data_IF_057043104850
#
_entry.id   IF_057043104850
#
_cell.length_a   1.000
_cell.length_b   1.000
_cell.length_c   1.000
_cell.angle_alpha   90.00
_cell.angle_beta   90.00
_cell.angle_gamma   90.00
#
_symmetry.space_group_name_H-M   'P 1'
#
loop_
_entity.id
_entity.type
_entity.pdbx_description
1 polymer ?
#
# COMPACT_ATOMS: atom_id res chain seq x y z
N UNK A 1 -0.49 27.46 9.86
CA UNK A 1 -1.36 26.35 9.00
C UNK A 1 -2.50 25.93 9.47
N UNK A 2 -3.37 26.60 8.84
CA UNK A 2 -5.16 25.89 9.04
C UNK A 2 -4.83 24.53 8.48
N UNK A 3 -5.98 23.79 9.61
CA UNK A 3 -6.37 22.49 9.20
C UNK A 3 -7.84 22.20 8.78
N UNK A 4 -7.81 21.79 7.74
CA UNK A 4 -9.72 21.53 7.45
C UNK A 4 -9.62 20.01 7.08
N UNK A 5 -10.46 19.36 8.19
CA UNK A 5 -10.79 17.65 7.96
C UNK A 5 -11.35 17.48 6.01
N UNK A 6 -11.10 16.45 5.34
CA UNK A 6 -11.55 16.42 4.16
C UNK A 6 -13.02 15.54 4.00
N UNK A 7 -13.70 15.51 3.85
CA UNK A 7 -14.98 15.08 3.12
C UNK A 7 -14.26 13.47 2.34
N UNK A 8 -15.15 12.64 2.41
CA UNK A 8 -14.65 11.13 1.88
C UNK A 8 -14.31 11.59 0.36
N UNK A 9 -15.19 11.99 -0.56
CA UNK A 9 -15.45 12.56 -1.90
C UNK A 9 -14.17 13.49 -2.13
N UNK A 10 -13.84 14.33 -1.54
CA UNK A 10 -12.65 15.05 -1.71
C UNK A 10 -11.01 13.80 -1.36
N UNK A 11 -11.48 13.31 -0.41
CA UNK A 11 -10.31 12.25 -0.08
C UNK A 11 -10.11 11.39 -1.45
N UNK A 12 -10.91 10.64 -2.16
CA UNK A 12 -11.50 10.08 -3.37
C UNK A 12 -10.84 11.03 -4.52
N UNK A 13 -11.16 11.90 -4.53
CA UNK A 13 -10.86 13.19 -5.62
C UNK A 13 -9.38 13.15 -5.68
N UNK A 14 -8.79 13.44 -4.66
CA UNK A 14 -7.45 13.60 -4.43
C UNK A 14 -6.55 12.39 -4.52
N UNK A 15 -7.38 11.25 -4.34
CA UNK A 15 -6.68 10.16 -4.41
C UNK A 15 -6.53 9.26 -6.39
N UNK A 16 -7.31 9.62 -6.65
CA UNK A 16 -7.90 9.93 -7.99
C UNK A 16 -7.24 11.14 -9.29
N UNK A 17 -6.56 12.01 -8.91
CA UNK A 17 -5.82 12.98 -9.15
C UNK A 17 -4.40 12.13 -8.99
N UNK A 18 -4.14 11.79 -7.93
CA UNK A 18 -2.75 11.30 -8.32
C UNK A 18 -2.54 9.96 -8.84
N UNK A 19 -3.72 9.17 -9.02
CA UNK A 19 -3.65 7.89 -9.56
C UNK A 19 -3.74 8.03 -11.43
N UNK A 20 -4.51 9.40 -11.88
CA UNK A 20 -4.01 9.48 -13.05
C UNK A 20 -2.47 10.02 -13.27
N UNK A 21 -2.15 10.99 -12.81
CA UNK A 21 -0.80 11.41 -12.86
C UNK A 21 0.44 9.99 -12.34
N UNK A 22 0.26 8.92 -11.84
CA UNK A 22 0.74 7.86 -11.72
C UNK A 22 0.76 7.61 -12.73
N UNK A 23 -0.78 7.24 -13.21
CA UNK A 23 -1.31 6.64 -15.25
C UNK A 23 -0.60 7.26 -16.20
N UNK A 24 -0.38 8.89 -16.16
CA UNK A 24 0.49 9.80 -17.41
C UNK A 24 1.81 9.18 -17.17
N UNK A 25 2.51 8.79 -15.62
CA UNK A 25 3.86 9.10 -15.68
C UNK A 25 4.07 7.08 -16.01
N UNK A 26 3.88 6.96 -15.85
CA UNK A 26 3.54 5.27 -16.66
C UNK A 26 3.58 5.05 -17.83
N UNK A 27 2.57 5.39 -18.42
CA UNK A 27 2.53 5.81 -19.90
C UNK A 27 4.09 6.03 -20.42
N UNK A 28 4.00 7.01 -20.31
CA UNK A 28 5.12 7.66 -20.21
C UNK A 28 6.73 6.90 -20.32
N UNK A 29 6.65 6.32 -19.12
CA UNK A 29 7.47 5.57 -19.31
C UNK A 29 7.72 4.12 -19.67
N UNK A 30 6.81 3.48 -20.37
CA UNK A 30 7.00 2.16 -20.37
C UNK A 30 6.35 1.33 -19.52
N UNK A 31 6.09 2.18 -18.07
CA UNK A 31 6.03 0.91 -16.93
C UNK A 31 4.28 0.53 -16.62
N UNK A 32 4.87 -0.46 -16.61
CA UNK A 32 3.27 -1.82 -16.20
C UNK A 32 2.78 -1.80 -15.15
N UNK A 33 2.16 -0.86 -14.52
CA UNK A 33 1.53 -1.34 -13.06
C UNK A 33 0.03 -1.40 -13.75
N UNK A 34 -0.78 -1.75 -12.38
CA UNK A 34 -2.35 -2.23 -12.42
C UNK A 34 -2.27 -1.89 -11.31
N UNK A 35 -3.93 -1.28 -11.20
CA UNK A 35 -5.06 -1.07 -9.79
C UNK A 35 -5.17 -2.39 -9.58
N UNK A 36 -4.94 -2.41 -7.83
CA UNK A 36 -4.74 -3.88 -7.52
C UNK A 36 -6.04 -3.43 -6.11
N UNK A 37 -6.02 -4.51 -5.16
CA UNK A 37 -7.09 -4.72 -3.92
C UNK A 37 -8.55 -4.31 -4.09
N UNK A 38 -8.42 -3.26 -3.23
CA UNK A 38 -10.29 -2.56 -3.09
C UNK A 38 -10.31 -1.86 -4.27
N UNK A 39 -9.47 -1.21 -5.22
CA UNK A 39 -9.14 -0.48 -5.90
C UNK A 39 -9.74 -1.39 -7.55
N UNK A 40 -8.91 -2.40 -7.27
CA UNK A 40 -9.41 -3.27 -8.77
C UNK A 40 -11.00 -4.04 -8.61
N UNK A 41 -10.96 -4.17 -7.53
CA UNK A 41 -12.46 -4.55 -7.44
C UNK A 41 -13.28 -3.63 -7.43
N UNK A 42 -13.07 -2.04 -7.03
CA UNK A 42 -14.31 -0.83 -7.11
C UNK A 42 -14.27 -1.01 -8.54
N UNK A 43 -13.21 -1.37 -9.63
CA UNK A 43 -13.18 -0.48 -10.78
C UNK A 43 -14.11 -1.73 -11.73
N UNK A 44 -13.94 -3.22 -11.36
CA UNK A 44 -15.12 -4.32 -11.85
C UNK A 44 -16.23 -4.22 -11.34
N UNK A 45 -16.32 -3.88 -9.86
CA UNK A 45 -17.68 -4.04 -9.37
C UNK A 45 -18.65 -2.55 -9.20
N UNK A 46 -18.18 -1.55 -9.40
CA UNK A 46 -18.83 0.18 -9.48
C UNK A 46 -17.74 0.67 -9.96
N UNK A 47 -17.12 0.25 -11.10
CA UNK A 47 -16.69 1.29 -12.55
C UNK A 47 -15.81 2.32 -11.85
N UNK A 48 -15.71 2.75 -10.57
CA UNK A 48 -14.96 3.04 -9.89
C UNK A 48 -14.45 3.13 -8.47
N UNK A 49 -14.19 3.88 -7.45
CA UNK A 49 -14.39 3.83 -6.33
C UNK A 49 -15.37 2.71 -5.27
N UNK A 50 -15.07 2.00 -4.66
CA UNK A 50 -15.82 1.11 -3.56
C UNK A 50 -16.76 2.30 -2.89
N UNK A 51 -18.22 2.67 -2.49
CA UNK A 51 -18.26 3.89 -2.21
C UNK A 51 -17.89 3.94 -0.31
N UNK A 52 -17.48 3.07 0.14
CA UNK A 52 -17.17 3.89 1.88
C UNK A 52 -15.94 3.34 1.48
N UNK A 53 -15.00 3.41 0.62
CA UNK A 53 -13.71 3.01 0.62
C UNK A 53 -12.56 4.31 0.75
N UNK A 54 -12.12 4.10 0.89
CA UNK A 54 -10.91 5.68 1.42
C UNK A 54 -9.26 5.43 0.87
N UNK A 55 -8.87 4.63 0.40
CA UNK A 55 -7.70 4.26 -0.13
C UNK A 55 -7.25 3.76 -1.44
N UNK A 56 -6.25 3.61 -2.36
CA UNK A 56 -6.45 4.03 -3.60
C UNK A 56 -4.91 2.90 -3.60
N UNK A 57 -4.60 1.32 -4.45
CA UNK A 57 -3.54 0.89 -4.20
C UNK A 57 -3.39 0.64 -5.87
N UNK A 58 -2.37 0.82 -6.19
CA UNK A 58 -1.76 0.10 -7.95
C UNK A 58 -0.28 -0.66 -6.63
N UNK A 59 0.01 -1.68 -8.38
CA UNK A 59 1.13 -2.73 -7.73
C UNK A 59 1.60 -2.94 -8.82
N UNK A 60 2.81 -3.35 -9.05
CA UNK A 60 3.85 -3.75 -10.09
C UNK A 60 4.60 -4.84 -9.71
N UNK A 61 5.01 -6.12 -10.99
CA UNK A 61 5.66 -6.59 -10.66
C UNK A 61 7.31 -5.74 -10.12
N UNK A 62 8.50 -6.26 -9.36
CA UNK A 62 9.45 -5.90 -8.91
C UNK A 62 10.32 -5.18 -9.47
N UNK A 63 10.33 -6.04 -10.93
CA UNK A 63 11.25 -5.03 -12.22
C UNK A 63 10.81 -3.83 -12.33
N UNK A 64 9.50 -3.49 -12.99
CA UNK A 64 8.54 -2.49 -12.87
C UNK A 64 8.46 -1.69 -11.92
N UNK A 65 8.39 -1.60 -10.67
CA UNK A 65 8.28 -0.86 -9.33
C UNK A 65 9.67 -0.34 -9.40
N UNK A 66 10.99 -1.04 -9.77
CA UNK A 66 12.06 -0.29 -9.31
C UNK A 66 12.48 0.39 -10.23
N UNK A 67 11.96 0.15 -11.77
CA UNK A 67 11.54 1.60 -13.10
C UNK A 67 11.02 2.42 -12.35
N UNK A 68 9.57 2.67 -11.82
CA UNK A 68 8.73 3.55 -11.13
C UNK A 68 9.66 4.20 -9.56
N UNK A 69 9.98 3.76 -9.27
CA UNK A 69 10.61 4.52 -8.00
C UNK A 69 12.23 5.37 -8.23
N UNK A 70 12.24 4.79 -9.52
CA UNK A 70 14.07 5.51 -10.10
C UNK A 70 13.77 6.76 -10.93
N UNK A 71 12.32 6.85 -11.44
CA UNK A 71 11.22 7.33 -12.35
C UNK A 71 11.43 8.66 -11.35
N UNK A 72 10.24 8.19 -10.65
CA UNK A 72 9.48 9.16 -9.50
C UNK A 72 10.69 9.72 -7.85
N UNK A 73 11.95 9.26 -7.76
CA UNK A 73 13.09 9.73 -7.30
C UNK A 73 13.33 11.31 -8.04
N UNK A 74 12.76 11.14 -9.42
CA UNK A 74 13.48 12.67 -9.82
C UNK A 74 12.77 13.38 -10.40
N UNK A 75 11.24 12.86 -10.44
CA UNK A 75 10.07 13.59 -10.57
C UNK A 75 9.99 15.19 -9.92
N UNK A 76 10.04 16.05 -10.43
CA UNK A 76 10.22 17.40 -9.63
C UNK A 76 8.17 17.89 -9.54
N UNK A 77 7.06 17.12 -9.55
CA UNK A 77 5.59 17.44 -9.58
C UNK A 77 5.77 18.71 -8.48
N UNK A 78 4.89 19.72 -8.55
CA UNK A 78 4.91 20.60 -7.37
C UNK A 78 3.82 20.35 -6.54
N UNK A 79 2.99 19.05 -6.47
CA UNK A 79 2.16 18.81 -5.56
C UNK A 79 2.31 16.89 -4.92
N UNK A 80 2.46 16.68 -5.91
CA UNK A 80 2.69 15.34 -5.59
C UNK A 80 4.20 14.70 -5.34
N UNK A 81 3.89 13.73 -3.84
CA UNK A 81 5.85 13.24 -4.22
C UNK A 81 5.51 12.31 -3.73
N UNK A 82 6.73 11.57 -3.88
CA UNK A 82 6.85 10.14 -3.76
C UNK A 82 7.42 10.31 -2.23
N UNK A 83 7.37 9.24 -1.10
CA UNK A 83 8.22 8.41 0.02
C UNK A 83 7.66 7.23 0.59
N UNK A 84 9.14 6.76 0.79
CA UNK A 84 9.70 5.41 0.75
C UNK A 84 10.42 5.27 2.13
N UNK A 85 10.63 4.05 2.58
CA UNK A 85 11.38 3.64 3.76
C UNK A 85 13.00 4.09 3.15
N UNK A 86 13.27 3.52 1.83
CA UNK A 86 14.48 4.24 0.94
C UNK A 86 14.82 5.65 1.33
N UNK A 87 13.99 6.39 1.37
CA UNK A 87 14.81 7.81 1.68
C UNK A 87 14.46 8.27 2.94
N UNK A 88 13.27 8.08 3.54
CA UNK A 88 12.70 8.49 4.85
C UNK A 88 12.73 7.17 6.23
N UNK A 89 13.73 7.85 7.24
CA UNK A 89 14.05 6.98 8.26
C UNK A 89 12.57 6.62 8.89
N UNK A 90 12.07 7.51 9.21
CA UNK A 90 10.64 6.91 9.48
C UNK A 90 9.82 6.73 9.18
N UNK A 91 9.50 6.58 8.17
CA UNK A 91 8.70 6.15 7.28
C UNK A 91 7.85 4.58 7.73
N UNK A 92 6.49 4.26 7.81
CA UNK A 92 6.37 3.13 8.94
C UNK A 92 6.02 2.01 7.75
N UNK A 93 6.04 1.97 6.21
CA UNK A 93 5.52 0.98 5.24
C UNK A 93 6.77 0.85 4.98
N UNK A 94 6.40 -1.07 3.87
CA UNK A 94 7.54 -1.86 3.44
C UNK A 94 7.38 -1.06 2.12
N UNK A 95 6.09 -0.50 1.08
CA UNK A 95 5.95 0.28 0.00
C UNK A 95 5.90 1.47 -0.45
N UNK A 96 6.36 1.92 -1.26
CA UNK A 96 5.98 3.38 -1.25
C UNK A 96 4.84 4.07 -1.81
N UNK A 97 4.31 5.39 -1.57
CA UNK A 97 3.38 6.07 -1.24
C UNK A 97 3.63 7.23 -2.96
N UNK A 98 2.57 7.75 -3.03
CA UNK A 98 2.65 8.95 -3.64
C UNK A 98 2.02 9.65 -3.25
N UNK A 99 1.94 10.73 -2.75
CA UNK A 99 0.40 11.69 -2.09
C UNK A 99 1.01 12.93 -2.35
N UNK A 100 -0.27 14.00 -1.89
CA UNK A 100 -0.15 15.49 -1.86
C UNK A 100 0.01 16.33 -0.86
N UNK A 101 1.14 16.87 -1.48
CA UNK A 101 1.61 17.46 0.10
C UNK A 101 0.92 18.91 0.27
N UNK A 102 -0.15 19.11 -0.03
CA UNK A 102 -1.24 19.75 0.98
C UNK A 102 -1.94 19.34 1.07
N UNK A 103 -1.86 17.89 1.78
CA UNK A 103 -3.12 17.12 2.17
C UNK A 103 -1.95 16.88 3.39
N UNK A 104 -2.48 16.11 4.70
CA UNK A 104 -2.53 15.49 5.83
C UNK A 104 -3.00 14.30 6.09
N UNK A 105 -2.71 13.08 6.44
CA UNK A 105 -2.95 11.99 6.91
C UNK A 105 -2.70 11.94 8.15
N UNK A 106 -3.54 11.05 9.27
CA UNK A 106 -3.49 10.94 10.14
C UNK A 106 -2.67 10.08 10.49
N UNK A 107 -1.42 9.17 11.07
CA UNK A 107 -0.97 7.92 11.00
C UNK A 107 -0.53 7.41 12.40
N UNK A 108 -0.56 8.55 13.54
CA UNK A 108 0.02 7.87 14.67
C UNK A 108 1.58 7.85 14.67
N UNK A 109 1.68 8.35 13.90
CA UNK A 109 3.55 8.30 13.82
C UNK A 109 4.26 8.17 15.27
N UNK A 110 5.33 7.97 15.58
CA UNK A 110 6.35 8.27 16.77
C UNK A 110 7.12 9.26 16.18
N UNK A 111 8.17 8.95 14.66
CA UNK A 111 8.78 10.20 14.11
C UNK A 111 7.65 11.97 14.00
N UNK A 112 7.28 12.41 14.46
CA UNK A 112 6.42 13.32 14.15
C UNK A 112 7.44 14.19 12.63
N UNK A 113 8.31 13.98 12.26
CA UNK A 113 8.95 14.61 10.89
C UNK A 113 8.48 13.89 9.61
N UNK A 114 8.02 13.14 9.79
CA UNK A 114 7.43 12.24 8.74
C UNK A 114 5.80 12.60 8.50
N UNK A 115 5.50 13.46 7.44
CA UNK A 115 3.83 13.88 7.05
C UNK A 115 4.10 13.13 5.96
N UNK A 116 2.85 12.75 6.01
CA UNK A 116 1.93 11.16 5.10
C UNK A 116 1.10 12.00 4.59
N UNK A 117 0.74 12.96 3.91
CA UNK A 117 -0.65 13.17 2.96
C UNK A 117 -1.81 11.72 2.41
N UNK A 118 -2.54 12.53 1.87
CA UNK A 118 -3.68 11.67 1.10
C UNK A 118 -3.07 10.92 -0.14
N UNK A 119 -3.08 10.08 -0.56
CA UNK A 119 -2.13 8.64 -0.96
C UNK A 119 -2.82 7.73 -2.08
N UNK A 120 -1.94 7.48 -2.99
CA UNK A 120 -1.83 6.31 -3.98
C UNK A 120 -0.81 5.23 -3.18
N UNK A 121 -1.28 4.22 -2.61
CA UNK A 121 -0.25 2.85 -2.31
C UNK A 121 0.21 2.20 -3.10
N UNK A 122 1.60 2.15 -3.21
CA UNK A 122 2.17 1.55 -4.54
C UNK A 122 2.98 -0.05 -4.21
N UNK A 123 2.35 -0.78 -4.32
CA UNK A 123 3.51 -2.16 -4.05
C UNK A 123 4.14 -3.01 -4.89
N UNK A 124 4.77 -3.54 -4.21
CA UNK A 124 5.69 -4.34 -5.26
C UNK A 124 5.35 -6.18 -5.18
N UNK A 125 5.11 -6.36 -5.92
CA UNK A 125 4.91 -7.88 -6.29
C UNK A 125 6.43 -8.89 -6.42
N UNK A 126 6.72 -9.92 -5.56
CA UNK A 126 8.09 -10.54 -5.03
C UNK A 126 7.54 -12.14 -5.64
N UNK A 127 8.63 -12.76 -5.86
CA UNK A 127 8.78 -13.99 -6.08
C UNK A 127 7.98 -14.47 -4.55
N UNK A 128 6.86 -15.61 -4.71
CA UNK A 128 6.73 -16.37 -3.53
C UNK A 128 7.31 -16.73 -2.54
N UNK A 129 7.84 -16.19 -1.22
CA UNK A 129 8.37 -16.81 -0.13
C UNK A 129 7.84 -18.36 0.56
N UNK A 130 8.25 -19.59 -0.59
CA UNK A 130 8.49 -20.61 -0.32
C UNK A 130 8.69 -21.13 1.02
N UNK A 131 10.08 -20.34 1.63
CA UNK A 131 9.99 -21.26 2.91
C UNK A 131 9.42 -21.19 3.78
N UNK A 132 8.86 -21.78 5.12
CA UNK A 132 7.99 -21.15 6.12
C UNK A 132 9.15 -20.62 7.14
N UNK A 133 10.23 -20.68 7.63
CA UNK A 133 10.95 -20.60 7.90
C UNK A 133 11.14 -18.71 8.13
N UNK A 134 11.29 -18.12 6.52
CA UNK A 134 11.02 -17.14 6.10
C UNK A 134 10.16 -16.34 6.32
N UNK A 135 9.05 -16.65 5.90
CA UNK A 135 7.09 -16.29 6.07
C UNK A 135 7.39 -16.08 7.50
N UNK A 136 7.67 -16.38 8.84
CA UNK A 136 7.70 -16.05 9.69
C UNK A 136 8.66 -14.64 10.37
N UNK A 137 9.60 -15.17 9.50
CA UNK A 137 10.49 -13.64 9.75
C UNK A 137 9.99 -12.39 8.89
N UNK A 138 9.48 -12.70 7.99
CA UNK A 138 8.60 -11.23 6.99
C UNK A 138 7.71 -10.89 8.36
N UNK A 139 6.70 -12.13 8.92
CA UNK A 139 5.49 -11.38 9.84
C UNK A 139 6.79 -10.93 11.33
N UNK A 140 7.93 -11.42 11.58
CA UNK A 140 8.72 -10.90 12.87
C UNK A 140 8.88 -9.65 12.25
N UNK A 141 9.04 -9.24 11.15
CA UNK A 141 9.91 -7.91 10.50
C UNK A 141 8.61 -7.22 10.51
N UNK A 142 8.13 -6.98 10.08
CA UNK A 142 6.57 -6.45 9.81
C UNK A 142 6.00 -6.30 11.16
N UNK A 143 5.97 -7.16 12.51
CA UNK A 143 5.55 -6.40 13.92
C UNK A 143 7.12 -5.78 14.32
N UNK A 144 7.42 -5.79 13.82
CA UNK A 144 9.07 -4.71 14.23
C UNK A 144 9.05 -3.46 13.86
N UNK A 145 8.62 -3.11 12.43
CA UNK A 145 8.04 -1.81 11.99
C UNK A 145 7.48 -1.27 12.83
N UNK A 146 6.17 -2.27 13.18
CA UNK A 146 4.69 -1.35 13.65
C UNK A 146 5.41 -1.10 15.19
N UNK A 147 6.32 -1.73 15.93
CA UNK A 147 6.66 -1.20 17.14
C UNK A 147 7.51 0.03 16.79
N UNK A 148 8.30 -0.33 15.95
CA UNK A 148 9.49 1.15 15.87
C UNK A 148 8.99 1.95 15.76
N UNK A 149 7.80 2.45 14.52
CA UNK A 149 7.45 3.46 14.20
C UNK A 149 5.83 3.87 14.28
N UNK A 150 4.67 3.23 15.13
CA UNK A 150 3.68 3.95 15.80
C UNK A 150 4.08 4.19 17.31
N UNK A 151 3.53 5.79 17.53
CA UNK A 151 3.37 5.42 19.44
C UNK A 151 2.29 4.93 20.13
N UNK A 152 2.10 4.90 21.13
CA UNK A 152 1.22 3.97 21.96
C UNK A 152 -0.15 4.33 21.71
N UNK A 153 -0.74 5.44 20.90
CA UNK A 153 -2.21 5.71 20.40
C UNK A 153 -2.02 4.68 19.16
N UNK A 154 -1.15 4.61 17.96
CA UNK A 154 -1.58 3.30 17.34
C UNK A 154 -1.03 2.25 17.02
N UNK A 155 -0.16 1.78 18.49
CA UNK A 155 0.11 0.38 18.68
C UNK A 155 -1.07 -0.13 19.64
N UNK A 156 -2.28 0.44 20.09
CA UNK A 156 -3.16 -0.08 20.94
C UNK A 156 -4.00 -0.52 19.96
N UNK A 157 -4.39 -1.68 20.47
CA UNK A 157 -5.68 -2.07 20.12
C UNK A 157 -7.18 -1.94 21.20
N UNK A 158 -7.82 -1.38 20.74
CA UNK A 158 -8.78 -1.18 21.07
C UNK A 158 -9.69 -1.98 22.02
N UNK A 159 -9.76 -3.03 21.47
CA UNK A 159 -10.31 -3.88 23.11
C UNK A 159 -9.43 -5.25 23.76
N UNK A 160 -8.08 -4.53 23.79
CA UNK A 160 -6.16 -5.64 24.23
C UNK A 160 -6.88 -5.09 25.51
N UNK A 161 -7.05 -4.37 26.41
CA UNK A 161 -7.06 -4.48 27.77
C UNK A 161 -5.52 -4.44 28.55
N UNK A 162 -5.19 -5.41 28.97
CA UNK A 162 -3.91 -5.49 29.72
C UNK A 162 -2.99 -6.50 28.82
N UNK A 163 -3.80 -6.57 27.58
CA UNK A 163 -2.49 -7.55 26.40
C UNK A 163 -2.32 -6.16 25.37
N UNK A 164 -2.52 -5.25 25.72
CA UNK A 164 -1.08 -4.35 25.28
C UNK A 164 -0.20 -3.84 26.03
N UNK A 165 -0.07 -4.37 27.29
CA UNK A 165 1.09 -3.92 28.13
C UNK A 165 2.81 -4.56 27.29
N UNK A 166 2.50 -5.70 26.72
CA UNK A 166 3.43 -6.28 25.69
C UNK A 166 4.03 -5.35 25.00
N UNK A 167 2.64 -4.72 24.13
CA UNK A 167 2.89 -4.11 22.88
C UNK A 167 3.43 -2.58 23.37
N UNK A 168 3.27 -1.82 24.51
CA UNK A 168 3.46 -0.89 24.77
C UNK A 168 5.51 -1.01 25.24
N UNK A 169 5.29 -2.54 26.32
CA UNK A 169 6.73 -2.56 26.50
C UNK A 169 7.46 -2.96 25.36
N UNK A 170 7.06 -3.28 24.37
CA UNK A 170 8.17 -3.69 23.13
C UNK A 170 8.02 -2.38 22.14
N UNK A 171 6.98 -1.81 22.19
CA UNK A 171 7.19 0.00 21.39
C UNK A 171 8.29 0.74 22.18
N UNK A 172 7.75 0.55 23.48
CA UNK A 172 9.20 1.49 24.61
C UNK A 172 10.72 0.56 24.08
N UNK A 173 10.63 -0.73 24.33
CA UNK A 173 12.15 -1.11 24.12
C UNK A 173 12.77 -0.93 22.45
N UNK A 174 11.71 -0.94 21.33
CA UNK A 174 12.08 -0.77 20.05
C UNK A 174 12.20 0.59 19.47
N UNK A 175 11.78 1.73 20.78
CA UNK A 175 11.84 2.84 20.30
C UNK A 175 13.55 3.04 19.90
N UNK A 176 14.42 2.57 20.45
CA UNK A 176 15.95 2.80 19.70
C UNK A 176 16.80 2.00 18.36
N UNK A 177 15.15 1.54 17.99
CA UNK A 177 15.54 0.68 16.57
C UNK A 177 14.84 1.87 15.38
N UNK A 178 14.90 1.70 14.06
CA UNK A 178 14.89 2.26 12.92
C UNK A 178 13.49 1.24 12.29
N UNK A 179 12.36 1.64 11.97
CA UNK A 179 11.57 1.17 10.85
C UNK A 179 12.15 1.05 9.89
N UNK A 180 13.50 1.67 8.92
CA UNK A 180 13.85 1.84 7.86
C UNK A 180 14.96 0.40 8.27
N UNK A 181 15.32 0.04 8.97
CA UNK A 181 16.28 -1.30 9.28
C UNK A 181 15.60 -2.04 8.86
N UNK A 182 14.44 -2.27 9.88
CA UNK A 182 13.36 -3.56 9.66
C UNK A 182 12.39 -3.66 8.53
N UNK A 183 12.45 -2.85 7.32
CA UNK A 183 11.98 -2.47 6.40
C UNK A 183 12.96 -3.07 5.23
N UNK A 184 14.22 -2.62 5.36
CA UNK A 184 15.06 -3.26 4.72
C UNK A 184 15.71 -5.05 4.65
N UNK A 185 15.52 -5.07 6.11
CA UNK A 185 15.39 -6.60 6.19
C UNK A 185 14.48 -7.68 5.60
N UNK A 186 13.19 -6.49 5.71
CA UNK A 186 11.87 -7.26 4.88
C UNK A 186 12.08 -7.14 3.28
N UNK A 187 12.43 -6.23 3.04
CA UNK A 187 12.87 -6.12 1.29
C UNK A 187 13.67 -7.33 0.98
N UNK A 188 15.12 -7.03 1.67
CA UNK A 188 16.16 -8.71 1.23
C UNK A 188 15.64 -9.67 1.08
N UNK A 189 14.43 -10.13 2.29
CA UNK A 189 14.46 -11.68 2.10
C UNK A 189 13.06 -11.21 1.77
N UNK A 190 12.49 -10.49 0.80
CA UNK A 190 11.62 -10.76 -0.57
C UNK A 190 12.57 -10.97 -1.90
N UNK A 191 13.42 -9.92 -2.09
CA UNK A 191 14.38 -9.87 -2.64
C UNK A 191 15.21 -11.19 -2.87
N UNK A 192 15.06 -12.40 -2.01
CA UNK A 192 15.27 -13.57 -2.29
C UNK A 192 15.09 -14.62 -2.99
N UNK A 193 13.78 -14.30 -3.31
CA UNK A 193 12.90 -15.27 -3.95
C UNK A 193 12.49 -14.20 -5.27
N UNK A 194 13.67 -14.08 -6.16
CA UNK A 194 13.58 -13.02 -7.03
C UNK A 194 12.26 -13.49 -8.33
N UNK A 195 12.17 -12.24 -9.38
CA UNK A 195 11.06 -12.47 -10.53
C UNK A 195 11.45 -13.87 -11.62
N UNK A 196 12.91 -13.64 -11.25
CA UNK A 196 13.50 -14.72 -12.70
C UNK A 196 13.72 -16.03 -12.62
N UNK A 197 13.36 -16.56 -11.26
CA UNK A 197 13.07 -17.69 -10.75
C UNK A 197 11.44 -18.59 -10.35
N UNK A 198 10.88 -17.03 -10.47
CA UNK A 198 9.42 -17.05 -9.99
C UNK A 198 8.63 -17.58 -11.10
N UNK A 199 7.94 -18.48 -10.96
CA UNK A 199 6.62 -18.92 -11.29
C UNK A 199 4.98 -18.06 -10.67
N UNK A 200 5.00 -17.91 -10.09
CA UNK A 200 3.96 -16.70 -8.86
C UNK A 200 4.42 -16.22 -8.23
N UNK A 201 4.16 -15.14 -8.02
CA UNK A 201 4.56 -13.62 -7.38
C UNK A 201 3.13 -13.34 -6.40
N UNK A 202 3.72 -12.69 -5.24
CA UNK A 202 2.89 -12.28 -4.43
C UNK A 202 2.90 -10.93 -4.09
N UNK A 203 2.28 -10.05 -3.41
CA UNK A 203 2.91 -9.14 -2.23
C UNK A 203 3.10 -9.70 -1.27
N UNK A 204 4.36 -10.09 -0.90
CA UNK A 204 4.19 -10.93 0.07
C UNK A 204 4.96 -9.62 1.28
N UNK A 205 5.38 -8.61 0.96
CA UNK A 205 5.91 -7.69 1.93
C UNK A 205 4.48 -7.24 3.01
N UNK A 206 3.31 -7.05 2.29
CA UNK A 206 2.17 -6.96 2.68
C UNK A 206 1.43 -7.83 3.44
N UNK A 207 1.31 -9.06 3.07
CA UNK A 207 0.49 -10.20 3.57
C UNK A 207 2.04 -11.80 3.40
N UNK A 208 2.26 -12.20 3.54
CA UNK A 208 3.33 -13.30 3.48
C UNK A 208 2.29 -14.43 3.73
N UNK A 209 1.47 -14.80 4.08
CA UNK A 209 0.21 -15.62 4.50
C UNK A 209 -0.38 -16.19 3.17
N UNK A 210 -0.22 -15.54 2.26
CA UNK A 210 -0.75 -16.15 0.69
C UNK A 210 0.63 -16.91 0.27
N UNK A 211 0.76 -18.07 0.43
CA UNK A 211 1.70 -18.92 -0.15
C UNK A 211 1.35 -19.06 -1.54
N UNK A 212 0.02 -18.58 -2.10
CA UNK A 212 -0.12 -19.51 -3.65
C UNK A 212 0.55 -18.64 -4.74
N UNK A 213 0.26 -17.72 -4.64
CA UNK A 213 0.38 -16.16 -5.42
C UNK A 213 -0.28 -16.35 -6.70
N UNK A 214 -0.01 -15.43 -7.33
CA UNK A 214 -0.95 -15.23 -8.58
C UNK A 214 0.43 -15.70 -10.05
N UNK A 215 -0.13 -15.89 -11.12
CA UNK A 215 1.08 -16.20 -12.38
C UNK A 215 1.51 -14.97 -12.73
N UNK A 216 2.69 -14.87 -12.80
CA UNK A 216 3.94 -13.81 -13.29
C UNK A 216 3.59 -13.21 -13.89
N UNK A 217 3.01 -13.77 -14.91
CA UNK A 217 2.90 -13.28 -16.39
C UNK A 217 1.25 -12.55 -16.33
N UNK A 218 -0.04 -12.66 -15.40
CA UNK A 218 -0.98 -11.72 -15.01
C UNK A 218 -0.90 -10.50 -14.62
N UNK A 219 0.73 -10.03 -14.56
CA UNK A 219 1.10 -8.81 -14.34
C UNK A 219 1.66 -7.80 -14.93
N UNK A 220 1.94 -8.69 -16.12
CA UNK A 220 2.19 -8.11 -17.69
C UNK A 220 1.31 -8.11 -18.40
N UNK A 221 0.34 -8.94 -18.73
CA UNK A 221 -1.22 -8.93 -19.61
C UNK A 221 -1.94 -7.95 -19.06
N UNK A 222 -2.31 -6.83 -19.11
CA UNK A 222 -2.81 -5.69 -18.60
C UNK A 222 -3.75 -5.29 -19.97
N UNK A 223 -4.64 -4.65 -19.47
CA UNK A 223 -5.80 -4.17 -19.78
C UNK A 223 -6.32 -2.25 -19.61
N UNK A 224 -6.81 -2.19 -20.65
CA UNK A 224 -7.34 -0.37 -20.35
C UNK A 224 -8.88 -0.91 -19.39
N UNK A 225 -9.41 -0.55 -18.94
CA UNK A 225 -10.97 -0.50 -17.88
C UNK A 225 -10.88 0.58 -17.56
N UNK A 226 -12.28 1.36 -17.44
CA UNK A 226 -12.59 2.48 -16.80
C UNK A 226 -12.66 2.69 -15.62
N UNK A 227 -12.38 3.79 -15.18
CA UNK A 227 -12.39 4.32 -13.56
C UNK A 227 -12.93 5.17 -13.20
N UNK A 228 -13.76 5.83 -12.61
CA UNK A 228 -14.29 6.92 -12.27
C UNK A 228 -14.73 7.74 -13.72
N UNK A 229 -13.90 8.79 -14.22
CA UNK A 229 -13.60 9.55 -15.36
C UNK A 229 -12.80 9.44 -15.87
N UNK A 230 -11.78 8.45 -15.36
CA UNK A 230 -10.19 8.44 -15.97
C UNK A 230 -10.53 6.81 -16.86
N UNK A 231 -8.85 6.24 -17.49
CA UNK A 231 -8.65 5.08 -17.95
C UNK A 231 -7.48 5.03 -16.67
N UNK A 232 -7.68 3.38 -16.63
CA UNK A 232 -6.18 2.67 -15.68
C UNK A 232 -6.07 1.46 -16.34
N UNK A 233 -4.88 0.88 -16.07
CA UNK A 233 -4.78 -0.80 -16.20
C UNK A 233 -4.97 -1.64 -15.19
N UNK A 234 -5.85 -2.40 -15.56
CA UNK A 234 -5.57 -3.69 -14.47
C UNK A 234 -5.44 -5.10 -15.54
N UNK A 235 -4.89 -6.15 -14.69
CA UNK A 235 -4.74 -7.58 -15.14
C UNK A 235 -5.73 -7.92 -15.85
N UNK A 236 -5.26 -8.55 -17.68
CA UNK A 236 -6.67 -9.27 -18.21
C UNK A 236 -6.99 -10.44 -17.29
N UNK A 237 -6.12 -11.14 -16.42
CA UNK A 237 -6.75 -11.82 -15.50
C UNK A 237 -7.21 -11.70 -14.01
N UNK A 238 -8.09 -10.08 -14.33
CA UNK A 238 -8.66 -9.63 -12.92
C UNK A 238 -9.26 -10.72 -11.93
N UNK A 239 -10.47 -11.28 -12.95
CA UNK A 239 -11.10 -12.27 -11.68
C UNK A 239 -10.38 -12.92 -11.48
N UNK A 240 -9.33 -14.16 -11.66
CA UNK A 240 -8.46 -14.67 -11.07
C UNK A 240 -7.55 -14.18 -9.71
N UNK A 241 -7.21 -13.06 -10.26
CA UNK A 241 -7.13 -11.95 -8.66
C UNK A 241 -7.94 -11.77 -7.84
N UNK A 242 -9.03 -11.35 -8.26
CA UNK A 242 -10.09 -10.93 -7.25
C UNK A 242 -10.40 -12.47 -6.51
N UNK A 243 -10.69 -13.44 -7.23
CA UNK A 243 -10.80 -14.67 -6.33
C UNK A 243 -9.82 -15.26 -5.69
N UNK A 244 -8.62 -15.09 -5.99
CA UNK A 244 -7.40 -15.31 -4.68
C UNK A 244 -7.52 -14.15 -3.85
N UNK A 245 -7.75 -12.83 -3.84
CA UNK A 245 -7.90 -11.68 -2.71
C UNK A 245 -9.18 -12.28 -1.71
N UNK A 246 -10.19 -12.09 -2.37
CA UNK A 246 -11.77 -12.11 -1.79
C UNK A 246 -12.12 -13.01 -1.56
N UNK A 247 -11.69 -14.11 -2.68
CA UNK A 247 -12.87 -15.61 -2.50
C UNK A 247 -13.89 -15.48 -4.05
N UNK A 248 -14.42 -16.66 -4.10
CA UNK A 248 -15.47 -16.54 -5.37
C UNK A 248 -16.83 -15.68 -5.26
N UNK A 249 -16.65 -15.14 -3.94
CA UNK A 249 -18.17 -14.25 -3.95
C UNK A 249 -17.65 -12.56 -4.07
N UNK A 250 -16.77 -12.45 -4.35
CA UNK A 250 -15.76 -10.84 -4.29
C UNK A 250 -17.17 -9.66 -4.93
N UNK A 251 -17.92 -10.50 -5.65
CA UNK A 251 -19.07 -9.96 -6.37
C UNK A 251 -19.95 -9.25 -5.21
N UNK A 252 -20.36 -10.08 -4.28
CA UNK A 252 -21.35 -9.64 -3.14
C UNK A 252 -20.47 -8.51 -2.31
N UNK A 253 -21.35 -7.69 -2.33
CA UNK A 253 -20.66 -6.59 -1.27
C UNK A 253 -21.02 -7.17 0.31
N UNK A 254 -20.12 -6.44 1.21
CA UNK A 254 -20.29 -7.55 2.45
C UNK A 254 -21.35 -6.51 3.36
N UNK A 255 -22.18 -6.97 4.14
CA UNK A 255 -23.19 -6.53 5.21
C UNK A 255 -23.21 -4.81 5.48
N UNK A 256 -24.11 -4.04 5.22
CA UNK A 256 -23.93 -3.03 5.58
C UNK A 256 -23.21 -1.91 6.65
N UNK A 257 -23.47 -3.03 7.78
CA UNK A 257 -22.68 -2.64 8.98
C UNK A 257 -20.99 -2.93 8.99
N UNK A 258 -20.94 -3.94 7.92
CA UNK A 258 -19.07 -3.62 7.66
C UNK A 258 -18.87 -2.66 6.90
N UNK A 259 -19.83 -1.75 5.51
CA UNK A 259 -19.37 -1.03 5.16
C UNK A 259 -18.95 0.12 5.60
N UNK A 260 -18.17 0.29 6.52
CA UNK A 260 -17.46 1.65 7.04
C UNK A 260 -15.82 2.22 6.26
N UNK A 261 -16.04 3.60 5.78
CA UNK A 261 -14.57 3.85 5.59
C UNK A 261 -13.96 3.99 6.83
N UNK A 262 -12.37 3.79 6.12
CA UNK A 262 -11.14 4.05 7.29
C UNK A 262 -11.24 4.79 7.88
N UNK A 263 -10.41 4.78 9.03
CA UNK A 263 -10.63 5.38 10.42
C UNK A 263 -9.83 6.53 10.93
N UNK A 264 -8.68 6.89 9.89
CA UNK A 264 -8.01 7.71 9.70
C UNK A 264 -8.35 9.11 9.05
N UNK A 265 -8.31 10.14 9.98
CA UNK A 265 -8.46 11.36 9.24
C UNK A 265 -7.42 12.22 8.50
N UNK A 266 -8.45 12.80 7.27
CA UNK A 266 -6.98 13.26 6.30
C UNK A 266 -7.44 14.89 6.48
N UNK A 267 -6.88 15.87 6.36
CA UNK A 267 -6.84 17.24 6.37
C UNK A 267 -5.99 18.45 5.18
N UNK A 268 -6.63 19.07 4.28
CA UNK A 268 -6.42 20.39 4.14
C UNK A 268 -5.27 21.16 5.19
N UNK A 269 -4.17 21.56 4.34
CA UNK A 269 -3.17 22.32 5.10
C UNK A 269 -2.89 23.24 4.06
N UNK A 270 -3.35 24.47 5.06
CA UNK A 270 -2.54 26.18 4.55
C UNK A 270 -1.43 26.58 4.80
#
# INVERSE_FOLDING_TARGET
MSERILSLEEIKQVELDILEYLHKICEKHDIKYFIDFGTLLGAVRHKGFIPWDDDTDISLARDEFEKLYKVLKNENHPYYKMISFRETKGYPYSYMRVYDIRTRRDANLRDSTVVLGTCVDVFPYDGVATEKSDRKKMKLYQYLIRLSSLNFKGIKSENGGLKNLPRYIGSAIFQLTSPQTWNQKLENLALKYSLDQAKYLACTIFDPSFPEGIKKEWLYDLIDVPYENIVVKAPRKYHEILVYEFGENYMTPPPIEQQVPGGDKNYWID
#
